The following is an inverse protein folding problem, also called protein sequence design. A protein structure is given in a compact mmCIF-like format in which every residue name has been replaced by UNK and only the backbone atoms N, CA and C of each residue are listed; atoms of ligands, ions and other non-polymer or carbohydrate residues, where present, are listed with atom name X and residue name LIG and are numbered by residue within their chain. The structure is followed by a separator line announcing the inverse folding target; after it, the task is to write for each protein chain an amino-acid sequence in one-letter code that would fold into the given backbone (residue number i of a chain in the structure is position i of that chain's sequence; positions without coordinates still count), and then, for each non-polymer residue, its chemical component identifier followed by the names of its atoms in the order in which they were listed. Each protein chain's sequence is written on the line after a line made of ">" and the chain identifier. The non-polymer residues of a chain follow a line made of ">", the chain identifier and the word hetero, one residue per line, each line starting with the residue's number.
data_IF_315592029962
#
_entry.id   IF_315592029962
#
_cell.length_a   1.000
_cell.length_b   1.000
_cell.length_c   1.000
_cell.angle_alpha   90.00
_cell.angle_beta   90.00
_cell.angle_gamma   90.00
#
_symmetry.space_group_name_H-M   'P 1'
#
loop_
_entity.id
_entity.type
_entity.pdbx_description
1 polymer ?
#
# COMPACT_ATOMS: atom_id res chain seq x y z
N UNK A 1 14.32 -14.23 -20.63
CA UNK A 1 13.29 -14.15 -20.14
C UNK A 1 13.01 -13.43 -19.65
N UNK A 2 12.67 -12.67 -20.40
CA UNK A 2 11.58 -11.14 -19.69
C UNK A 2 11.02 -10.24 -20.55
N UNK A 3 9.58 -10.73 -21.13
CA UNK A 3 8.67 -10.16 -21.12
C UNK A 3 7.21 -10.40 -21.12
N UNK A 4 7.20 -11.09 -19.73
CA UNK A 4 6.22 -11.17 -19.32
C UNK A 4 5.78 -10.32 -17.85
N UNK A 5 6.52 -9.78 -17.58
CA UNK A 5 6.60 -8.98 -16.13
C UNK A 5 6.35 -7.43 -16.10
N UNK A 6 6.25 -6.55 -17.69
CA UNK A 6 5.90 -5.27 -17.48
C UNK A 6 4.63 -4.83 -17.68
N UNK A 7 3.68 -6.52 -18.37
CA UNK A 7 2.55 -5.63 -18.69
C UNK A 7 1.90 -6.07 -17.64
N UNK A 8 1.81 -6.67 -16.51
CA UNK A 8 1.51 -7.36 -15.48
C UNK A 8 1.23 -6.51 -14.53
N UNK A 9 2.88 -5.56 -14.70
CA UNK A 9 3.26 -4.32 -13.71
C UNK A 9 2.30 -3.50 -13.64
N UNK A 10 1.87 -3.39 -15.35
CA UNK A 10 1.06 -2.15 -15.24
C UNK A 10 -0.76 -2.28 -14.68
N UNK A 11 -0.59 -3.42 -14.49
CA UNK A 11 -2.12 -3.62 -13.62
C UNK A 11 -1.91 -3.83 -12.52
N UNK A 12 -0.90 -3.66 -11.48
CA UNK A 12 -0.54 -3.73 -10.53
C UNK A 12 -0.38 -2.49 -9.66
N UNK A 13 0.62 -1.62 -10.44
CA UNK A 13 0.59 -0.41 -10.16
C UNK A 13 -0.46 0.79 -9.69
N UNK A 14 -1.67 0.79 -9.79
CA UNK A 14 -2.84 1.72 -8.97
C UNK A 14 -3.13 0.84 -7.80
N UNK A 15 -3.25 -0.40 -7.72
CA UNK A 15 -3.35 -1.67 -6.19
C UNK A 15 -2.70 -1.59 -5.68
N UNK A 16 -1.05 -0.66 -6.25
CA UNK A 16 0.03 -0.21 -5.16
C UNK A 16 -0.14 1.04 -4.08
N UNK A 17 -0.68 1.48 -4.63
CA UNK A 17 -0.80 2.94 -3.60
C UNK A 17 -2.23 2.48 -3.16
N UNK A 18 -3.23 1.94 -3.49
CA UNK A 18 -4.43 1.73 -2.74
C UNK A 18 -3.86 0.69 -1.42
N UNK A 19 -2.89 -0.18 -1.51
CA UNK A 19 -2.80 -1.12 -0.40
C UNK A 19 -1.77 0.01 0.09
N UNK A 20 -0.92 0.55 -0.26
CA UNK A 20 -0.04 1.50 0.84
C UNK A 20 -1.11 2.05 1.95
N UNK A 21 -2.22 2.96 1.21
CA UNK A 21 -3.16 3.50 1.91
C UNK A 21 -3.77 2.64 2.87
N UNK A 22 -3.65 1.48 2.77
CA UNK A 22 -4.70 0.70 3.75
C UNK A 22 -5.88 -0.15 3.32
N UNK A 23 -6.09 0.04 2.25
CA UNK A 23 -7.42 -0.40 1.48
C UNK A 23 -7.16 -2.11 1.73
N UNK A 24 -8.42 -2.37 1.85
CA UNK A 24 -8.87 -3.32 2.48
C UNK A 24 -9.99 -4.51 1.65
N UNK A 25 -10.17 -4.35 0.60
CA UNK A 25 -9.93 -5.50 -0.56
C UNK A 25 -9.09 -6.38 -0.40
N UNK A 26 -9.66 -7.33 -0.31
CA UNK A 26 -9.31 -9.12 -0.07
C UNK A 26 -8.53 -9.53 -1.38
N UNK A 27 -8.85 -9.47 -2.49
CA UNK A 27 -9.02 -9.78 -4.01
C UNK A 27 -7.55 -9.11 -3.91
N UNK A 28 -7.76 -7.90 -4.08
CA UNK A 28 -6.62 -6.50 -4.45
C UNK A 28 -5.34 -7.19 -4.05
N UNK A 29 -5.32 -7.13 -2.55
CA UNK A 29 -4.28 -7.60 -1.50
C UNK A 29 -3.80 -8.74 -2.02
N UNK A 30 -4.20 -9.79 -2.29
CA UNK A 30 -3.80 -11.08 -2.57
C UNK A 30 -3.02 -11.00 -4.18
N UNK A 31 -2.90 -9.94 -5.23
CA UNK A 31 -3.13 -9.61 -6.32
C UNK A 31 -1.67 -8.93 -6.22
N UNK A 32 -1.92 -7.94 -4.97
CA UNK A 32 -0.18 -7.33 -4.83
C UNK A 32 0.66 -7.86 -4.26
N UNK A 33 0.11 -8.55 -3.37
CA UNK A 33 1.13 -9.87 -2.11
C UNK A 33 2.04 -10.91 -3.08
N UNK A 34 1.54 -11.43 -4.02
CA UNK A 34 1.65 -12.62 -4.93
C UNK A 34 2.54 -11.88 -6.28
N UNK A 35 2.32 -10.72 -6.74
CA UNK A 35 3.20 -9.60 -7.34
C UNK A 35 4.59 -9.41 -6.61
N UNK A 36 4.10 -8.70 -5.66
CA UNK A 36 5.60 -7.84 -5.01
C UNK A 36 6.67 -9.15 -4.32
N UNK A 37 6.06 -10.23 -4.29
CA UNK A 37 6.90 -11.50 -3.46
C UNK A 37 7.68 -11.85 -5.01
N UNK A 38 7.76 -11.32 -6.38
CA UNK A 38 8.27 -11.83 -7.42
C UNK A 38 8.91 -10.83 -8.37
N UNK A 39 8.38 -9.42 -8.15
CA UNK A 39 8.53 -8.33 -8.95
C UNK A 39 9.62 -7.51 -8.01
N UNK A 40 10.75 -7.23 -8.23
CA UNK A 40 11.49 -6.22 -7.32
C UNK A 40 11.38 -4.82 -7.75
N UNK A 41 10.46 -4.43 -8.87
CA UNK A 41 10.17 -3.28 -9.51
C UNK A 41 9.29 -2.39 -8.41
N UNK A 42 8.35 -3.24 -8.47
CA UNK A 42 6.61 -3.75 -7.69
C UNK A 42 6.62 -3.17 -6.26
N UNK A 43 7.62 -4.06 -6.18
CA UNK A 43 8.05 -3.78 -4.43
C UNK A 43 9.14 -2.85 -4.14
N UNK A 44 9.60 -2.38 -5.00
CA UNK A 44 10.56 -0.76 -4.80
C UNK A 44 9.46 0.54 -4.73
N UNK A 45 8.62 0.18 -5.54
CA UNK A 45 7.62 1.36 -6.02
C UNK A 45 6.40 1.12 -4.76
N UNK A 46 6.30 -0.11 -4.16
CA UNK A 46 5.24 -0.71 -2.76
C UNK A 46 5.96 0.55 -1.49
N UNK A 47 7.50 -0.36 -1.35
CA UNK A 47 8.13 0.80 -0.43
C UNK A 47 7.92 2.13 0.04
N UNK A 48 8.47 2.79 -1.26
CA UNK A 48 8.12 4.29 -1.55
C UNK A 48 6.80 4.70 -1.11
N UNK A 49 5.65 4.32 -1.65
CA UNK A 49 4.06 4.73 -1.44
C UNK A 49 4.15 4.70 0.62
N UNK A 50 4.41 3.29 0.75
CA UNK A 50 4.36 2.95 2.09
C UNK A 50 5.15 4.26 2.98
N UNK A 51 6.35 4.77 2.43
CA UNK A 51 6.88 5.58 3.43
C UNK A 51 5.92 6.78 3.06
N UNK A 52 5.41 7.45 2.00
CA UNK A 52 4.69 8.83 2.24
C UNK A 52 3.52 8.41 2.55
N UNK A 53 2.63 7.45 2.67
CA UNK A 53 1.64 6.92 3.60
C UNK A 53 1.53 7.18 4.37
N UNK A 54 2.93 6.82 5.43
CA UNK A 54 3.12 6.94 6.70
C UNK A 54 3.68 8.21 7.33
N UNK A 55 3.95 8.92 6.54
CA UNK A 55 3.81 10.55 6.46
C UNK A 55 2.52 11.07 6.82
N UNK A 56 1.26 10.77 5.94
CA UNK A 56 0.42 11.63 5.76
C UNK A 56 -0.52 12.36 7.11
N UNK A 57 -0.50 11.19 8.08
CA UNK A 57 -0.73 11.60 9.72
C UNK A 57 0.14 12.52 10.38
N UNK A 58 1.41 12.70 10.30
CA UNK A 58 1.89 13.65 10.53
C UNK A 58 1.90 15.30 10.29
N UNK A 59 1.14 15.62 8.61
CA UNK A 59 -0.16 16.45 8.38
C UNK A 59 -1.16 16.75 8.99
N UNK A 60 -2.17 15.86 9.27
CA UNK A 60 -3.65 15.89 9.70
C UNK A 60 -3.47 16.76 10.92
N UNK A 61 -4.68 17.40 10.85
CA UNK A 61 -5.36 18.47 12.12
C UNK A 61 -5.41 17.72 13.21
N UNK A 62 -4.42 17.91 14.47
CA UNK A 62 -5.28 16.94 15.77
C UNK A 62 -6.68 17.27 15.46
N UNK A 63 -7.18 15.85 16.38
CA UNK A 63 -8.15 15.25 16.17
C UNK A 63 -8.34 14.58 17.83
N UNK A 64 -9.02 15.23 18.96
CA UNK A 64 -9.42 14.73 20.29
C UNK A 64 -10.36 13.71 20.27
N UNK A 65 -9.64 12.58 21.23
CA UNK A 65 -10.37 11.62 21.33
C UNK A 65 -11.17 11.41 21.74
N UNK A 66 -12.55 10.25 22.01
CA UNK A 66 -13.48 10.44 22.43
C UNK A 66 -13.09 9.80 24.26
N UNK A 67 -13.45 10.67 25.30
CA UNK A 67 -13.32 10.27 26.57
C UNK A 67 -13.60 8.45 26.69
N UNK A 68 -12.27 7.87 27.41
CA UNK A 68 -12.25 6.32 27.81
C UNK A 68 -11.77 5.36 26.43
N UNK A 69 -11.39 6.33 25.46
CA UNK A 69 -10.67 5.65 24.09
C UNK A 69 -8.83 4.57 25.00
N UNK A 70 -8.57 5.61 25.89
CA UNK A 70 -6.95 4.88 26.47
C UNK A 70 -7.26 4.15 27.42
N UNK A 71 -8.74 4.34 28.21
CA UNK A 71 -9.18 3.05 29.24
C UNK A 71 -9.48 1.86 29.09
N UNK A 72 -8.77 1.11 27.79
CA UNK A 72 -10.01 -0.03 26.95
C UNK A 72 -8.83 -0.54 26.52
#
# INVERSE_FOLDING_TARGET
>A
MAASDTTDCAAIEPLLAAYALGDHDAEARALVDAHTHACESCRRTLAAYQTVAHMLPLGAPDAIPAPGLRAR
#
